data_IF_401307073778
#
_entry.id   IF_401307073778
#
_cell.length_a   1.000
_cell.length_b   1.000
_cell.length_c   1.000
_cell.angle_alpha   90.00
_cell.angle_beta   90.00
_cell.angle_gamma   90.00
#
_symmetry.space_group_name_H-M   'P 1'
#
loop_
_entity.id
_entity.type
_entity.pdbx_description
1 polymer ?
#
# COMPACT_ATOMS: atom_id res chain seq x y z
N UNK A 1 8.79 9.28 -14.38
CA UNK A 1 7.71 9.19 -15.25
C UNK A 1 6.79 10.62 -14.55
N UNK A 2 5.87 10.54 -15.47
CA UNK A 2 4.96 11.92 -15.27
C UNK A 2 3.76 11.40 -14.40
N UNK A 3 4.45 12.35 -13.06
CA UNK A 3 3.28 12.51 -12.45
C UNK A 3 1.49 13.06 -12.59
N UNK A 4 0.71 11.62 -12.69
CA UNK A 4 -0.77 11.82 -13.08
C UNK A 4 -1.24 12.18 -11.99
N UNK A 5 -2.15 13.19 -12.15
CA UNK A 5 -3.11 13.92 -10.67
C UNK A 5 -3.56 12.30 -10.08
N UNK A 6 -4.06 11.27 -10.63
CA UNK A 6 -4.03 10.18 -10.09
C UNK A 6 -3.18 9.14 -8.66
N UNK A 7 -2.18 9.77 -9.37
CA UNK A 7 -0.93 9.33 -8.72
C UNK A 7 -0.94 9.93 -7.61
N UNK A 8 -0.78 11.16 -7.86
CA UNK A 8 -0.87 12.07 -6.37
C UNK A 8 -2.33 12.17 -5.24
N UNK A 9 -3.18 11.99 -6.28
CA UNK A 9 -4.32 11.61 -5.64
C UNK A 9 -4.28 10.11 -4.53
N UNK A 10 -3.52 9.08 -5.43
CA UNK A 10 -3.48 7.75 -4.25
C UNK A 10 -2.55 8.23 -2.89
N UNK A 11 -1.14 8.32 -3.86
CA UNK A 11 -0.20 8.81 -2.60
C UNK A 11 -0.84 9.72 -1.60
N UNK A 12 -1.65 11.20 -1.47
CA UNK A 12 -2.00 11.80 -0.84
C UNK A 12 -3.55 11.20 0.39
N UNK A 13 -4.31 10.63 -0.05
CA UNK A 13 -5.36 9.78 0.51
C UNK A 13 -4.65 8.64 1.38
N UNK A 14 -3.31 7.55 0.69
CA UNK A 14 -2.91 6.16 1.38
C UNK A 14 -2.32 7.51 2.85
N UNK A 15 -1.46 8.28 2.35
CA UNK A 15 -0.92 9.36 3.79
C UNK A 15 -1.80 9.35 4.57
N UNK A 16 -2.49 10.08 4.28
CA UNK A 16 -3.72 10.86 5.01
C UNK A 16 -4.61 10.03 5.76
N UNK A 17 -4.88 9.01 5.55
CA UNK A 17 -5.17 7.76 6.00
C UNK A 17 -4.16 7.17 7.03
N UNK A 18 -3.01 6.83 6.55
CA UNK A 18 -2.10 6.04 7.27
C UNK A 18 -1.47 7.02 8.55
N UNK A 19 -1.31 8.39 8.52
CA UNK A 19 -0.98 9.27 9.48
C UNK A 19 -1.83 9.05 10.41
N UNK A 20 -2.81 8.80 10.82
CA UNK A 20 -3.67 8.59 11.57
C UNK A 20 -3.37 7.37 12.94
N UNK A 21 -2.64 6.45 11.99
CA UNK A 21 -2.19 5.54 12.91
C UNK A 21 -0.71 5.03 12.60
N UNK A 22 0.69 5.88 11.93
CA UNK A 22 1.42 5.58 12.06
C UNK A 22 2.50 6.96 11.42
N UNK A 23 3.45 6.62 11.18
CA UNK A 23 4.41 7.88 10.23
C UNK A 23 4.10 7.28 8.66
N UNK A 24 3.83 8.08 8.01
CA UNK A 24 3.64 8.16 6.45
C UNK A 24 4.55 9.34 6.02
N UNK A 25 5.60 8.73 4.75
CA UNK A 25 6.56 9.29 4.08
C UNK A 25 6.26 9.02 2.55
N UNK A 26 5.70 10.26 1.64
CA UNK A 26 5.36 10.11 0.37
C UNK A 26 7.10 10.56 -0.22
N UNK A 27 7.01 9.78 -1.43
CA UNK A 27 8.10 9.97 -2.22
C UNK A 27 9.28 10.02 -1.87
N UNK A 28 9.67 8.89 -1.62
CA UNK A 28 11.08 9.15 -0.46
C UNK A 28 12.28 8.51 -1.44
N UNK A 29 12.75 9.39 -1.43
CA UNK A 29 14.34 9.24 -2.66
C UNK A 29 15.36 7.56 -2.09
N UNK A 30 14.97 7.17 -2.87
CA UNK A 30 16.23 5.74 -2.74
C UNK A 30 17.72 6.12 -3.63
N UNK A 31 18.58 5.92 -2.44
CA UNK A 31 20.01 6.45 -3.35
C UNK A 31 20.14 5.56 -4.12
N UNK A 32 21.08 6.05 -5.37
CA UNK A 32 21.56 5.58 -6.29
C UNK A 32 21.12 5.67 -7.61
N UNK A 33 19.33 6.14 -7.98
CA UNK A 33 18.88 6.73 -9.16
C UNK A 33 17.82 7.72 -9.02
N UNK A 34 17.04 8.12 -9.97
CA UNK A 34 15.79 9.00 -9.79
C UNK A 34 14.48 8.35 -9.57
N UNK A 35 14.43 7.32 -8.74
CA UNK A 35 13.94 6.39 -8.40
C UNK A 35 13.31 7.07 -6.67
N UNK A 36 11.92 6.71 -6.47
CA UNK A 36 11.09 7.31 -5.20
C UNK A 36 10.65 6.01 -4.75
N UNK A 37 10.44 5.93 -3.46
CA UNK A 37 9.10 4.99 -3.01
C UNK A 37 8.24 6.08 -2.95
N UNK A 38 6.93 5.37 -3.61
CA UNK A 38 5.63 6.01 -3.65
C UNK A 38 5.20 6.13 -2.28
N UNK A 39 4.92 5.17 -1.27
CA UNK A 39 4.74 5.66 -0.09
C UNK A 39 5.40 4.78 0.92
N UNK A 40 6.39 5.37 1.96
CA UNK A 40 7.10 4.72 2.95
C UNK A 40 6.18 4.40 4.33
N UNK A 41 5.87 3.56 5.07
CA UNK A 41 5.19 3.32 6.23
C UNK A 41 5.44 2.81 7.60
N UNK A 42 5.50 3.97 8.43
CA UNK A 42 6.26 3.24 10.00
C UNK A 42 5.68 3.25 10.71
N UNK A 43 4.67 1.97 11.46
CA UNK A 43 3.43 1.91 12.21
C UNK A 43 3.84 2.40 13.52
N UNK A 44 3.05 3.16 14.86
CA UNK A 44 3.41 3.72 15.73
C UNK A 44 2.51 2.50 16.55
N UNK A 45 3.29 1.70 17.33
CA UNK A 45 3.02 0.98 18.25
C UNK A 45 1.40 1.30 19.51
N UNK A 46 1.26 2.78 20.17
CA UNK A 46 0.34 3.07 20.63
C UNK A 46 -1.11 2.74 19.86
N UNK A 47 -1.19 3.48 18.61
CA UNK A 47 -1.60 3.43 17.54
C UNK A 47 -2.50 2.04 16.75
N UNK A 48 -2.13 0.80 17.75
CA UNK A 48 -2.32 -0.85 17.31
C UNK A 48 -4.17 -0.33 16.95
N UNK A 49 -5.06 -0.36 17.99
CA UNK A 49 -6.05 -0.54 18.42
C UNK A 49 -7.10 0.42 17.04
N UNK A 50 -6.26 1.58 16.69
CA UNK A 50 -7.18 2.35 16.00
C UNK A 50 -6.33 1.98 14.43
N UNK A 51 -5.81 1.24 14.04
CA UNK A 51 -5.50 0.26 12.75
C UNK A 51 -6.87 -0.38 12.48
N UNK A 52 -7.78 -0.85 13.12
CA UNK A 52 -8.87 -1.77 12.77
C UNK A 52 -10.06 -0.94 12.08
N UNK A 53 -9.83 0.37 12.02
CA UNK A 53 -10.90 1.57 11.46
C UNK A 53 -10.37 1.63 9.98
N UNK A 54 -9.19 1.00 9.69
CA UNK A 54 -9.24 1.24 8.37
C UNK A 54 -8.79 -0.32 7.59
N UNK A 55 -9.61 -1.19 8.21
CA UNK A 55 -9.95 -2.63 7.74
C UNK A 55 -8.65 -3.17 7.02
N UNK A 56 -8.55 -3.65 5.80
CA UNK A 56 -7.47 -4.06 5.09
C UNK A 56 -5.93 -3.24 4.77
N UNK A 57 -6.74 -1.74 4.97
CA UNK A 57 -5.53 -0.86 4.78
C UNK A 57 -4.87 -1.11 6.06
N UNK A 58 -5.00 -0.80 6.78
CA UNK A 58 -4.70 -1.57 8.89
C UNK A 58 -3.98 -2.46 8.50
N UNK A 59 -4.61 -3.60 8.35
CA UNK A 59 -4.03 -4.89 8.33
C UNK A 59 -2.37 -4.83 7.62
N UNK A 60 -2.35 -4.13 6.32
CA UNK A 60 -0.86 -3.85 5.65
C UNK A 60 0.03 -2.94 6.68
N UNK A 61 -0.71 -1.70 7.29
CA UNK A 61 -0.29 -1.18 8.34
C UNK A 61 0.17 -1.23 9.70
N UNK A 62 0.00 -2.86 9.97
CA UNK A 62 0.53 -3.49 10.97
C UNK A 62 1.69 -3.57 11.56
N UNK A 63 3.34 -3.54 10.22
CA UNK A 63 4.23 -3.63 10.23
C UNK A 63 4.48 -2.48 9.66
N UNK A 64 5.90 -2.42 9.18
CA UNK A 64 6.93 -1.47 8.25
C UNK A 64 6.31 -1.54 7.04
N UNK A 65 5.96 -0.79 6.13
CA UNK A 65 5.58 -1.13 4.94
C UNK A 65 5.85 -0.26 3.76
N UNK A 66 6.11 -0.78 2.38
CA UNK A 66 5.93 0.36 1.25
C UNK A 66 5.10 -0.07 0.50
N UNK A 67 4.05 0.97 -0.16
CA UNK A 67 2.80 0.92 -0.97
C UNK A 67 3.25 1.81 -1.82
N UNK A 68 2.84 1.08 -3.15
CA UNK A 68 3.34 1.23 -4.68
C UNK A 68 1.83 1.26 -5.60
N UNK A 69 0.86 2.62 -5.09
CA UNK A 69 -0.53 2.15 -5.75
C UNK A 69 -0.09 2.86 -7.51
N UNK A 70 -0.71 1.58 -8.22
CA UNK A 70 -0.46 1.95 -10.14
C UNK A 70 -2.13 2.01 -10.17
N UNK A 71 -2.10 3.06 -10.79
CA UNK A 71 -3.56 3.45 -12.08
C UNK A 71 -4.26 3.10 -12.77
N UNK A 72 -3.21 2.05 -13.56
CA UNK A 72 -3.35 0.78 -14.51
C UNK A 72 -2.92 -0.58 -13.95
N UNK A 73 -3.40 -1.43 -14.82
CA UNK A 73 -2.64 -3.05 -14.16
C UNK A 73 -1.21 -2.74 -14.26
N UNK A 74 -0.54 -3.35 -13.19
CA UNK A 74 1.36 -3.09 -13.30
C UNK A 74 1.52 -4.33 -14.31
N UNK A 75 2.74 -3.83 -15.04
CA UNK A 75 3.40 -5.14 -15.79
C UNK A 75 4.33 -5.78 -14.95
N UNK A 76 5.32 -6.82 -15.73
CA UNK A 76 6.25 -7.33 -14.84
C UNK A 76 7.09 -6.34 -14.23
N UNK A 77 7.58 -5.41 -15.09
CA UNK A 77 8.93 -4.70 -14.86
C UNK A 77 8.46 -3.79 -13.99
N UNK A 78 7.43 -3.44 -13.57
CA UNK A 78 6.40 -2.51 -12.40
C UNK A 78 6.87 -3.12 -11.25
N UNK A 79 6.41 -4.25 -11.46
CA UNK A 79 6.58 -5.04 -10.23
C UNK A 79 8.37 -5.63 -9.84
N UNK A 80 9.29 -5.48 -10.54
CA UNK A 80 10.54 -5.75 -10.60
C UNK A 80 10.90 -4.57 -10.09
N UNK A 81 10.34 -3.36 -10.87
CA UNK A 81 11.31 -1.78 -10.24
C UNK A 81 10.93 -1.65 -8.46
N UNK A 82 9.62 -1.97 -8.02
CA UNK A 82 9.39 -2.14 -6.89
C UNK A 82 10.13 -2.63 -5.92
N UNK A 83 10.25 -4.50 -6.25
CA UNK A 83 10.98 -5.04 -5.39
C UNK A 83 12.61 -4.45 -5.29
N UNK A 84 12.63 -4.01 -6.50
CA UNK A 84 14.57 -3.58 -6.60
C UNK A 84 14.42 -2.33 -5.39
N UNK A 85 13.15 -1.51 -5.36
CA UNK A 85 13.10 -0.04 -4.47
C UNK A 85 13.50 -1.17 -2.93
N UNK A 86 12.42 -1.73 -2.70
CA UNK A 86 12.57 -2.87 -1.32
C UNK A 86 13.91 -2.84 -1.02
N UNK A 87 14.65 -3.82 -2.41
CA UNK A 87 15.92 -4.39 -1.46
C UNK A 87 16.71 -3.27 -0.95
N UNK A 88 16.96 -2.02 -2.15
CA UNK A 88 17.61 -1.20 -1.66
C UNK A 88 17.47 -0.41 -0.39
N UNK A 89 16.45 -0.43 -0.08
CA UNK A 89 15.72 0.63 1.58
C UNK A 89 16.37 -0.78 2.20
N UNK A 90 16.09 -1.89 2.31
CA UNK A 90 16.80 -3.26 3.20
C UNK A 90 18.23 -2.86 3.32
N UNK A 91 19.12 -2.45 2.06
CA UNK A 91 20.12 -2.45 2.20
C UNK A 91 20.86 -1.32 3.14
N UNK A 92 20.37 -0.30 3.02
CA UNK A 92 20.30 1.38 3.65
C UNK A 92 20.32 0.52 5.42
N UNK A 93 19.12 0.37 5.37
CA UNK A 93 18.77 -0.35 7.05
C UNK A 93 19.54 -1.29 7.40
N UNK A 94 20.25 -1.99 6.85
CA UNK A 94 21.40 -3.06 7.09
C UNK A 94 22.57 -2.25 7.21
N UNK A 95 22.85 -1.10 6.47
CA UNK A 95 24.14 -0.27 6.76
C UNK A 95 23.71 0.47 7.74
N UNK A 96 22.77 1.27 8.18
CA UNK A 96 22.60 2.12 9.30
C UNK A 96 22.76 1.33 10.41
N UNK A 97 21.62 0.04 10.69
CA UNK A 97 22.22 -0.83 11.87
C UNK A 97 23.21 -1.35 12.02
N UNK A 98 23.94 -1.89 11.07
CA UNK A 98 25.63 -1.70 11.31
C UNK A 98 26.43 -0.55 11.99
N UNK A 99 26.35 0.44 11.63
CA UNK A 99 26.68 1.37 11.80
C UNK A 99 26.58 2.32 13.22
N UNK A 100 25.22 1.94 13.79
CA UNK A 100 24.09 1.65 15.38
C UNK A 100 24.71 0.64 16.08
N UNK A 101 25.46 -0.23 15.33
CA UNK A 101 25.86 -1.05 16.44
C UNK A 101 24.66 -2.39 17.08
N UNK A 102 22.99 -1.86 16.11
CA UNK A 102 21.99 -2.77 16.47
C UNK A 102 22.27 -4.03 15.02
N UNK A 103 21.18 -5.06 15.99
CA UNK A 103 21.30 -6.46 14.97
C UNK A 103 19.78 -6.08 14.44
N UNK A 104 19.55 -6.55 13.28
CA UNK A 104 18.51 -6.49 12.25
C UNK A 104 17.41 -7.86 12.12
N UNK A 105 16.53 -8.16 12.66
CA UNK A 105 15.83 -9.36 12.46
C UNK A 105 14.55 -9.71 11.56
N UNK A 106 14.10 -10.32 11.17
CA UNK A 106 13.55 -10.69 9.89
C UNK A 106 12.37 -9.56 9.57
N UNK A 107 11.68 -9.49 11.23
CA UNK A 107 10.29 -8.54 11.51
C UNK A 107 10.59 -6.90 11.14
N UNK A 108 12.07 -6.97 11.42
CA UNK A 108 12.07 -5.46 11.68
C UNK A 108 12.09 -4.88 9.90
N UNK A 109 12.47 -5.69 8.83
CA UNK A 109 12.35 -5.25 7.35
C UNK A 109 11.05 -4.57 7.20
N UNK A 110 10.55 -4.04 6.24
CA UNK A 110 9.51 -3.18 5.50
C UNK A 110 8.98 -4.46 4.67
N UNK A 111 7.84 -4.79 4.80
CA UNK A 111 6.55 -5.34 3.75
C UNK A 111 6.70 -4.54 2.26
N UNK A 112 6.84 -5.31 1.37
CA UNK A 112 6.13 -4.19 -0.28
C UNK A 112 4.70 -4.62 -0.55
N UNK A 113 3.77 -3.70 -0.74
CA UNK A 113 2.33 -4.19 -1.18
C UNK A 113 2.20 -2.72 -2.31
N UNK A 114 2.32 -3.94 -3.70
CA UNK A 114 1.97 -3.37 -4.98
C UNK A 114 0.28 -3.43 -5.25
N UNK A 115 -0.15 -2.30 -5.27
CA UNK A 115 -1.68 -2.49 -5.23
C UNK A 115 -2.20 -1.73 -6.66
N UNK A 116 -2.46 -2.67 -7.88
CA UNK A 116 -3.14 -2.15 -8.51
C UNK A 116 -4.77 -2.57 -8.94
N UNK A 117 -5.34 -2.17 -9.77
CA UNK A 117 -7.27 -2.02 -10.34
C UNK A 117 -7.21 -3.16 -10.69
N UNK A 118 -6.47 -3.95 -11.12
CA UNK A 118 -6.40 -5.45 -11.88
C UNK A 118 -5.22 -5.95 -11.29
N UNK A 119 -4.79 -7.29 -11.48
CA UNK A 119 -3.32 -8.01 -11.75
C UNK A 119 -3.77 -9.20 -12.20
N UNK A 120 -3.22 -9.43 -13.50
CA UNK A 120 -3.10 -10.51 -14.55
C UNK A 120 -3.06 -12.17 -14.00
N UNK A 121 -3.99 -12.96 -14.19
CA UNK A 121 -3.21 -13.99 -14.06
C UNK A 121 -1.78 -14.49 -14.60
N UNK A 122 -1.42 -14.48 -15.84
CA UNK A 122 0.04 -14.36 -16.09
C UNK A 122 0.87 -13.01 -15.38
N UNK A 123 0.72 -12.34 -14.75
CA UNK A 123 1.67 -11.79 -13.62
C UNK A 123 1.91 -12.57 -12.66
N UNK A 124 0.98 -13.10 -11.91
CA UNK A 124 0.67 -13.94 -10.70
C UNK A 124 1.52 -15.02 -11.25
N UNK A 125 1.29 -15.62 -11.91
CA UNK A 125 2.22 -16.79 -12.97
C UNK A 125 3.85 -16.93 -12.98
N UNK A 126 4.14 -15.39 -13.39
CA UNK A 126 5.46 -15.11 -13.86
C UNK A 126 6.02 -14.70 -12.36
N UNK A 127 5.30 -14.48 -11.25
CA UNK A 127 6.33 -14.05 -9.95
C UNK A 127 6.04 -15.33 -9.16
N UNK A 128 5.09 -16.68 -9.40
CA UNK A 128 4.64 -17.52 -8.08
C UNK A 128 3.93 -17.07 -7.17
N UNK A 129 3.07 -15.80 -7.20
CA UNK A 129 2.16 -15.09 -6.13
C UNK A 129 0.96 -16.14 -6.41
N UNK A 130 0.63 -16.71 -4.81
CA UNK A 130 -0.42 -17.16 -4.59
C UNK A 130 -1.03 -16.45 -3.79
N UNK A 131 -2.90 -16.73 -4.14
CA UNK A 131 -3.62 -16.53 -2.83
C UNK A 131 -3.86 -16.51 -1.64
N UNK A 132 -4.14 -15.79 -0.53
CA UNK A 132 -3.86 -15.93 0.67
C UNK A 132 -5.72 -15.91 1.50
N UNK A 133 -6.31 -17.26 1.40
CA UNK A 133 -7.41 -17.35 1.98
C UNK A 133 -7.44 -16.36 3.39
N UNK A 134 -6.39 -16.42 4.03
CA UNK A 134 -6.08 -15.52 5.34
C UNK A 134 -6.41 -14.13 5.45
N UNK A 135 -6.12 -13.41 4.27
CA UNK A 135 -6.06 -12.15 3.32
C UNK A 135 -7.19 -11.82 2.50
N UNK A 136 -8.41 -12.68 2.55
CA UNK A 136 -9.36 -12.13 1.47
C UNK A 136 -8.96 -12.81 0.39
N UNK A 137 -10.23 -12.22 -0.71
CA UNK A 137 -9.95 -12.45 -2.50
C UNK A 137 -9.53 -11.25 -2.62
N UNK A 138 -7.90 -10.57 -3.47
CA UNK A 138 -7.78 -10.01 -4.12
C UNK A 138 -6.07 -9.94 -3.78
N UNK A 139 -5.80 -10.40 -2.65
CA UNK A 139 -4.60 -10.40 -1.93
C UNK A 139 -3.75 -11.43 -2.35
N UNK A 140 -2.84 -11.68 -2.94
CA UNK A 140 -1.78 -12.44 -3.39
C UNK A 140 -0.36 -12.27 -2.67
N UNK A 141 0.41 -13.55 -2.68
CA UNK A 141 1.73 -13.07 -1.62
C UNK A 141 2.75 -13.89 -2.60
N UNK A 142 4.03 -13.08 -2.96
CA UNK A 142 5.11 -14.11 -3.06
C UNK A 142 5.64 -14.42 -2.29
N UNK A 143 6.81 -15.95 -2.36
CA UNK A 143 7.62 -16.54 -1.16
C UNK A 143 8.32 -15.38 -0.27
N UNK A 144 8.19 -15.87 1.06
CA UNK A 144 8.23 -15.13 2.48
C UNK A 144 9.55 -13.93 1.93
N UNK A 145 10.69 -15.09 1.49
CA UNK A 145 11.66 -13.90 1.29
C UNK A 145 11.63 -13.21 0.41
N UNK A 146 11.14 -12.46 -0.40
CA UNK A 146 10.34 -11.46 -1.21
C UNK A 146 10.19 -10.39 -0.27
N UNK A 147 9.33 -10.59 0.45
CA UNK A 147 8.25 -9.61 1.70
C UNK A 147 7.34 -8.96 0.83
N UNK A 148 6.73 -9.58 -0.23
CA UNK A 148 5.98 -8.54 -1.44
C UNK A 148 5.03 -9.77 -1.38
N UNK A 149 3.59 -8.80 -1.73
CA UNK A 149 1.82 -9.09 -1.91
C UNK A 149 1.63 -8.07 -2.77
N UNK A 150 0.83 -8.45 -3.82
CA UNK A 150 0.25 -7.68 -4.78
C UNK A 150 -1.56 -8.30 -4.21
N UNK A 151 -2.18 -6.34 -4.26
CA UNK A 151 -3.07 -6.58 -3.89
C UNK A 151 -4.13 -5.93 -5.56
N UNK A 152 -4.92 -6.71 -6.15
CA UNK A 152 -5.97 -6.87 -7.34
C UNK A 152 -7.07 -6.18 -6.44
N UNK A 153 -7.04 -5.08 -6.19
CA UNK A 153 -8.67 -4.28 -6.00
C UNK A 153 -10.20 -4.40 -6.71
N UNK A 154 -10.10 -4.72 -8.07
CA UNK A 154 -10.79 -5.36 -8.61
C UNK A 154 -11.67 -6.49 -8.14
N UNK A 155 -10.98 -7.27 -7.24
CA UNK A 155 -11.87 -8.45 -6.14
C UNK A 155 -11.50 -8.68 -4.91
N UNK A 156 -11.21 -7.11 -4.49
CA UNK A 156 -11.63 -7.13 -2.89
C UNK A 156 -13.12 -6.93 -2.59
N UNK A 157 -14.03 -7.21 -1.85
CA UNK A 157 -15.26 -7.80 -1.37
C UNK A 157 -15.76 -5.84 -1.22
N UNK A 158 -17.18 -5.59 -1.19
CA UNK A 158 -17.88 -4.49 -0.84
C UNK A 158 -17.83 -4.47 0.47
N UNK A 159 -17.85 -3.39 0.92
CA UNK A 159 -17.42 -3.07 2.27
C UNK A 159 -16.65 -2.24 3.16
N UNK A 160 -16.66 -1.91 4.00
CA UNK A 160 -16.21 -0.61 5.51
C UNK A 160 -14.29 -1.50 5.38
N UNK A 161 -14.26 -3.11 5.48
CA UNK A 161 -13.40 -3.87 5.29
C UNK A 161 -12.11 -3.54 4.19
N UNK A 162 -12.37 -2.96 2.83
CA UNK A 162 -11.74 -2.79 1.76
C UNK A 162 -11.91 -1.81 1.17
N UNK A 163 -12.84 -0.57 1.82
CA UNK A 163 -13.19 0.50 1.26
C UNK A 163 -11.86 1.26 0.94
N UNK A 164 -11.37 1.58 1.78
CA UNK A 164 -9.91 2.57 1.06
C UNK A 164 -8.75 2.38 -0.04
N UNK A 165 -8.99 0.90 0.09
CA UNK A 165 -8.54 0.37 -1.13
C UNK A 165 -9.05 0.23 -2.47
N UNK A 166 -10.61 -0.09 -2.48
CA UNK A 166 -11.49 0.27 -3.58
C UNK A 166 -11.38 1.24 -4.09
N UNK A 167 -11.28 2.54 -3.24
CA UNK A 167 -11.02 4.15 -3.94
C UNK A 167 -10.25 4.16 -5.10
N UNK A 168 -9.13 3.58 -4.44
CA UNK A 168 -8.02 3.59 -5.97
C UNK A 168 -8.36 2.91 -7.02
N UNK A 169 -9.71 2.00 -7.22
CA UNK A 169 -10.23 1.45 -7.79
C UNK A 169 -10.34 1.99 -9.37
N UNK A 170 -10.93 1.32 -10.10
CA UNK A 170 -11.90 1.68 -11.40
C UNK A 170 -13.49 1.36 -12.10
N UNK A 171 -13.79 2.54 -12.48
CA UNK A 171 -15.23 2.12 -13.02
C UNK A 171 -16.25 2.31 -12.05
N UNK A 172 -16.62 0.63 -12.12
CA UNK A 172 -18.10 0.40 -11.53
C UNK A 172 -17.37 0.23 -9.30
N UNK A 173 -15.91 -0.33 -9.30
CA UNK A 173 -15.48 -0.37 -7.75
C UNK A 173 -15.07 0.91 -7.30
N UNK A 174 -14.42 2.09 -8.02
CA UNK A 174 -13.97 3.17 -7.48
C UNK A 174 -15.61 3.69 -6.96
N UNK A 175 -16.30 3.83 -7.75
CA UNK A 175 -18.06 4.16 -7.91
C UNK A 175 -18.69 3.89 -6.24
N UNK A 176 -18.42 2.59 -6.46
CA UNK A 176 -19.17 1.96 -5.14
C UNK A 176 -18.49 2.51 -3.89
N UNK A 177 -17.31 2.54 -3.73
CA UNK A 177 -16.37 3.02 -2.49
C UNK A 177 -16.52 4.34 -2.48
N UNK A 178 -16.86 4.99 -3.62
CA UNK A 178 -16.69 6.52 -2.98
C UNK A 178 -18.33 6.84 -2.36
N UNK A 179 -19.60 5.75 -3.03
CA UNK A 179 -20.89 5.85 -2.60
C UNK A 179 -20.57 5.19 -1.15
N UNK A 180 -19.94 4.45 -1.03
CA UNK A 180 -19.59 3.62 0.45
C UNK A 180 -19.11 5.12 1.51
N UNK A 181 -18.33 5.82 1.27
CA UNK A 181 -17.55 7.06 1.65
C UNK A 181 -18.65 7.82 2.01
N UNK A 182 -19.33 8.02 0.97
CA UNK A 182 -20.00 9.30 0.93
C UNK A 182 -21.51 9.06 2.63
N UNK A 183 -21.86 7.61 2.80
CA UNK A 183 -22.92 7.30 3.11
C UNK A 183 -22.19 6.79 4.82
N UNK A 184 -20.93 7.28 5.17
CA UNK A 184 -20.26 6.72 6.13
C UNK A 184 -20.66 8.55 7.20
N UNK A 185 -20.72 7.91 8.93
CA UNK A 185 -21.30 8.83 9.49
C UNK A 185 -20.84 10.59 9.10
N UNK A 186 -21.36 11.82 9.48
CA UNK A 186 -20.95 13.30 8.99
C UNK A 186 -19.78 13.15 9.52
N UNK A 187 -19.75 12.72 11.33
CA UNK A 187 -18.76 12.84 12.48
C UNK A 187 -17.32 12.25 11.97
N UNK A 188 -17.32 10.83 11.03
CA UNK A 188 -16.26 10.23 10.66
C UNK A 188 -14.76 11.29 9.72
N UNK A 189 -14.33 11.51 10.69
CA UNK A 189 -12.80 12.18 10.09
C UNK A 189 -12.23 11.77 8.97
N UNK A 190 -12.24 10.73 8.96
CA UNK A 190 -11.67 9.87 7.41
C UNK A 190 -12.76 9.89 6.43
N UNK A 191 -13.83 9.93 6.30
CA UNK A 191 -15.06 10.30 5.77
C UNK A 191 -14.38 11.88 4.90
N UNK A 192 -14.48 13.11 5.79
CA UNK A 192 -13.88 14.16 5.52
C UNK A 192 -12.57 14.30 4.64
N UNK A 193 -11.31 13.43 5.19
CA UNK A 193 -10.30 13.66 4.68
C UNK A 193 -10.42 12.94 3.05
N UNK A 194 -11.58 11.87 2.85
CA UNK A 194 -11.26 11.34 1.52
C UNK A 194 -12.00 12.08 0.42
N UNK A 195 -13.25 12.88 0.74
CA UNK A 195 -13.79 13.23 0.20
C UNK A 195 -13.04 14.80 -0.30
N UNK A 196 -12.15 15.24 0.51
CA UNK A 196 -11.86 16.39 0.10
C UNK A 196 -10.71 16.26 -0.86
N UNK A 197 -10.43 15.03 -1.18
CA UNK A 197 -9.32 14.39 -1.75
C UNK A 197 -10.12 14.35 -3.53
N UNK A 198 -11.13 13.61 -3.16
CA UNK A 198 -12.14 13.25 -4.42
C UNK A 198 -12.59 14.76 -5.00
N UNK A 199 -12.70 15.47 -4.15
CA UNK A 199 -13.59 16.71 -5.01
C UNK A 199 -12.46 17.84 -5.93
N UNK A 200 -11.15 17.56 -5.17
CA UNK A 200 -9.67 18.35 -5.75
C UNK A 200 -9.02 17.89 -7.18
#
# INVERSE_FOLDING_TARGET
MSRTRHDQFAKELLAGLLQTVGLAKTEVNVTSEVRKIDLLFLPLTEKAADRQSLGLLGRIAASACLIEPYRNPPAQDDVRACVLRLLIQHGERQRQARRSGQGLKEHDYEMLWVVGPTISQALLAAFGAQASQAWGPGVYWLDSGWRTALVAVHQLLPGRETLWLRVLGRGTVQQQAIAEILALPEEDPLRDLALKLISG
#
